data_IF_306382555644
#
_entry.id   IF_306382555644
#
_cell.length_a   1.000
_cell.length_b   1.000
_cell.length_c   1.000
_cell.angle_alpha   90.00
_cell.angle_beta   90.00
_cell.angle_gamma   90.00
#
_symmetry.space_group_name_H-M   'P 1'
#
loop_
_entity.id
_entity.type
_entity.pdbx_description
1 polymer ?
#
# COMPACT_ATOMS: atom_id res chain seq x y z
N UNK A 1 17.09 19.67 4.84
CA UNK A 1 17.95 18.82 4.24
C UNK A 1 16.76 18.12 3.35
N UNK A 2 17.08 18.51 1.92
CA UNK A 2 16.45 17.33 0.81
C UNK A 2 18.29 16.94 0.46
N UNK A 3 17.43 15.34 0.21
CA UNK A 3 18.40 14.27 -0.82
C UNK A 3 17.77 13.93 -1.65
N UNK A 4 18.79 12.88 -2.83
CA UNK A 4 17.64 12.30 -3.54
C UNK A 4 17.65 11.00 -2.90
N UNK A 5 16.05 10.56 -4.03
CA UNK A 5 16.21 9.07 -3.11
C UNK A 5 17.22 7.74 -3.38
N UNK A 6 18.18 7.63 -3.98
CA UNK A 6 19.43 6.50 -3.93
C UNK A 6 20.21 7.10 -3.42
N UNK A 7 20.54 8.32 -2.53
CA UNK A 7 21.16 9.02 -1.00
C UNK A 7 20.21 8.56 0.32
N UNK A 8 19.26 8.17 -0.09
CA UNK A 8 18.22 8.25 1.36
C UNK A 8 18.63 7.28 2.50
N UNK A 9 18.61 6.20 1.72
CA UNK A 9 19.65 5.04 3.29
C UNK A 9 20.65 5.81 3.40
N UNK A 10 22.05 6.21 2.66
CA UNK A 10 23.03 6.40 3.97
C UNK A 10 22.66 7.91 4.19
N UNK A 11 22.01 8.79 4.05
CA UNK A 11 22.06 9.77 5.02
C UNK A 11 21.09 9.46 5.86
N UNK A 12 19.78 8.24 6.14
CA UNK A 12 19.13 7.69 7.35
C UNK A 12 20.31 6.85 8.20
N UNK A 13 21.26 5.92 7.52
CA UNK A 13 22.28 5.74 8.42
C UNK A 13 23.22 6.58 9.07
N UNK A 14 23.45 7.75 8.74
CA UNK A 14 24.29 9.14 9.07
C UNK A 14 23.57 9.10 10.25
N UNK A 15 22.01 9.48 9.89
CA UNK A 15 21.32 10.29 10.97
C UNK A 15 21.66 9.51 12.53
N UNK A 16 21.16 8.40 12.18
CA UNK A 16 21.10 7.01 13.31
C UNK A 16 22.33 7.16 14.25
N UNK A 17 23.01 6.58 13.66
CA UNK A 17 24.95 7.16 14.03
C UNK A 17 25.22 8.00 14.82
N UNK A 18 24.56 8.94 14.55
CA UNK A 18 24.80 10.33 14.94
C UNK A 18 23.96 10.51 16.36
N UNK A 19 22.81 10.47 15.83
CA UNK A 19 21.74 10.85 17.07
C UNK A 19 21.65 10.01 18.43
N UNK A 20 22.41 8.63 18.20
CA UNK A 20 22.55 8.35 19.49
C UNK A 20 23.85 7.44 19.52
N UNK A 21 24.55 6.84 20.40
CA UNK A 21 25.87 6.31 21.44
C UNK A 21 25.61 4.48 20.62
N UNK A 22 26.66 4.13 20.64
CA UNK A 22 27.24 3.05 20.64
C UNK A 22 26.50 1.72 21.32
N UNK A 23 26.13 1.93 22.43
CA UNK A 23 25.52 1.49 23.94
C UNK A 23 24.20 1.27 24.09
N UNK A 24 23.48 2.36 23.27
CA UNK A 24 21.95 2.12 22.96
C UNK A 24 21.90 1.57 21.66
N UNK A 25 22.59 1.75 21.00
CA UNK A 25 22.29 0.32 19.80
C UNK A 25 22.40 -0.78 20.31
N UNK A 26 23.78 -1.26 20.80
CA UNK A 26 23.93 -2.59 21.21
C UNK A 26 22.65 -3.05 22.45
N UNK A 27 22.08 -2.13 22.79
CA UNK A 27 20.94 -2.66 23.98
C UNK A 27 19.67 -3.15 23.52
N UNK A 28 20.26 -3.01 22.13
CA UNK A 28 18.85 -3.58 20.95
C UNK A 28 18.86 -4.44 20.47
N UNK A 29 20.30 -5.58 20.74
CA UNK A 29 20.68 -6.30 19.96
C UNK A 29 21.79 -6.27 19.03
N UNK A 30 22.51 -7.73 18.54
CA UNK A 30 23.50 -7.70 17.79
C UNK A 30 23.20 -7.18 16.53
N UNK A 31 22.05 -7.30 15.47
CA UNK A 31 21.71 -6.62 14.19
C UNK A 31 21.24 -5.07 14.39
N UNK A 32 21.19 -4.65 15.75
CA UNK A 32 21.68 -3.00 15.51
C UNK A 32 22.59 -2.79 15.87
N UNK A 33 23.37 -3.28 16.82
CA UNK A 33 24.89 -2.90 17.24
C UNK A 33 25.67 -3.32 15.45
N UNK A 34 25.53 -4.22 14.65
CA UNK A 34 26.11 -4.16 13.03
C UNK A 34 25.52 -3.12 12.23
N UNK A 35 24.41 -3.29 12.50
CA UNK A 35 23.94 -1.79 11.69
C UNK A 35 24.69 -0.39 11.87
N UNK A 36 24.74 -0.12 13.10
CA UNK A 36 25.38 1.03 13.29
C UNK A 36 26.69 1.15 13.21
N UNK A 37 27.65 -0.06 13.25
CA UNK A 37 29.08 -0.26 13.07
C UNK A 37 29.27 0.46 11.28
N UNK A 38 28.19 -0.42 10.37
CA UNK A 38 28.23 -0.25 9.44
C UNK A 38 27.81 1.37 9.03
N UNK A 39 26.98 1.96 9.71
CA UNK A 39 26.22 3.28 9.41
C UNK A 39 27.60 4.50 8.81
N UNK A 40 27.54 5.02 7.87
CA UNK A 40 28.43 6.31 7.53
C UNK A 40 28.68 7.45 8.98
N UNK A 41 29.99 7.70 8.66
CA UNK A 41 30.32 8.92 9.95
C UNK A 41 29.46 9.93 9.00
N UNK A 42 29.55 10.84 9.96
CA UNK A 42 29.14 12.40 9.63
C UNK A 42 30.16 13.25 8.78
N UNK A 43 31.22 12.51 9.14
CA UNK A 43 32.29 13.63 7.96
C UNK A 43 32.57 12.87 6.46
N UNK A 44 31.45 11.87 6.42
CA UNK A 44 31.60 10.89 4.98
C UNK A 44 30.18 12.28 4.24
N UNK A 45 29.52 13.24 5.00
CA UNK A 45 28.70 13.61 4.24
C UNK A 45 29.40 14.90 3.68
N UNK A 46 28.64 15.42 2.03
CA UNK A 46 28.87 16.19 1.49
C UNK A 46 29.04 17.38 2.30
N UNK A 47 30.29 18.37 1.81
CA UNK A 47 30.35 19.65 2.54
C UNK A 47 29.41 20.84 2.79
N UNK A 48 28.88 20.67 1.33
CA UNK A 48 27.67 22.10 1.04
C UNK A 48 26.23 21.40 1.67
N UNK A 49 26.59 20.18 2.20
CA UNK A 49 25.17 19.47 3.36
C UNK A 49 25.41 19.63 4.89
N UNK A 50 26.55 19.48 5.38
CA UNK A 50 27.36 19.64 6.45
C UNK A 50 26.36 19.95 7.37
N UNK A 51 26.55 21.17 7.07
CA UNK A 51 25.69 22.57 8.04
C UNK A 51 24.35 21.85 8.43
N UNK A 52 23.39 21.58 7.81
CA UNK A 52 22.02 21.20 7.33
C UNK A 52 22.22 20.11 8.44
N UNK A 53 23.04 19.06 7.69
CA UNK A 53 22.92 17.92 8.51
C UNK A 53 23.14 17.80 10.09
N UNK A 54 24.29 18.88 10.85
CA UNK A 54 24.74 18.91 11.94
C UNK A 54 23.74 19.74 12.43
N UNK A 55 22.65 20.46 11.94
CA UNK A 55 21.29 21.02 12.39
C UNK A 55 19.90 19.90 12.68
N UNK A 56 20.28 18.80 11.61
CA UNK A 56 19.43 18.10 11.82
C UNK A 56 19.68 16.94 12.93
N UNK A 57 20.86 16.94 13.31
CA UNK A 57 21.42 15.96 14.35
C UNK A 57 21.35 16.71 15.90
N UNK A 58 21.45 17.68 15.75
CA UNK A 58 21.58 18.83 16.88
C UNK A 58 20.03 19.00 17.38
N UNK A 59 18.94 18.88 16.56
CA UNK A 59 17.43 18.77 16.55
C UNK A 59 16.90 17.27 17.02
N UNK A 60 17.48 16.09 16.93
CA UNK A 60 17.26 14.58 16.91
C UNK A 60 17.75 14.70 18.34
N UNK A 61 19.35 14.68 19.02
CA UNK A 61 19.25 14.74 20.05
C UNK A 61 18.87 15.58 21.03
N UNK A 62 18.50 16.85 20.73
CA UNK A 62 17.66 17.72 21.56
C UNK A 62 16.25 17.37 21.73
N UNK A 63 15.59 16.55 20.64
CA UNK A 63 14.14 16.13 21.07
C UNK A 63 13.91 15.73 22.08
N UNK A 64 13.33 15.15 22.48
CA UNK A 64 12.27 14.75 24.14
C UNK A 64 11.07 13.49 23.21
N UNK A 65 10.82 14.21 22.23
CA UNK A 65 9.46 12.95 21.78
C UNK A 65 9.83 13.49 19.84
N UNK A 66 10.80 13.14 19.40
CA UNK A 66 11.05 13.08 17.89
C UNK A 66 9.82 11.99 16.81
N UNK A 67 9.39 12.64 16.10
CA UNK A 67 8.39 11.83 15.18
C UNK A 67 8.98 12.07 13.90
N UNK A 68 9.00 10.84 13.22
CA UNK A 68 9.57 10.17 11.84
C UNK A 68 8.09 10.07 11.29
N UNK A 69 7.71 10.47 9.96
CA UNK A 69 6.81 10.32 9.21
C UNK A 69 7.68 9.35 7.78
N UNK A 70 6.87 8.45 7.34
CA UNK A 70 7.52 7.87 6.61
C UNK A 70 6.86 7.66 5.42
N UNK A 71 6.28 7.89 3.81
CA UNK A 71 5.94 7.20 2.74
C UNK A 71 6.61 5.91 2.32
N UNK A 72 5.59 5.16 2.13
CA UNK A 72 5.64 3.75 1.73
C UNK A 72 5.71 3.62 0.29
N UNK A 73 5.22 4.25 -0.72
CA UNK A 73 4.99 3.92 -2.34
C UNK A 73 5.95 4.14 -2.61
N UNK A 74 6.35 5.43 -2.70
CA UNK A 74 7.17 6.08 -3.49
C UNK A 74 9.30 6.17 -2.97
N UNK A 75 8.96 5.62 -1.92
CA UNK A 75 10.50 5.13 -1.38
C UNK A 75 11.01 4.38 -1.79
N UNK A 76 12.59 4.01 -1.84
CA UNK A 76 13.04 2.14 -2.25
C UNK A 76 12.70 1.36 -0.94
N UNK A 77 12.47 0.31 -1.02
CA UNK A 77 11.81 -0.60 -0.11
C UNK A 77 12.66 -0.73 1.52
N UNK A 78 13.67 -0.47 1.63
CA UNK A 78 14.59 -0.23 2.86
C UNK A 78 14.12 0.42 3.56
N UNK A 79 13.60 1.63 2.99
CA UNK A 79 13.37 3.05 3.63
C UNK A 79 12.34 3.37 5.25
N UNK A 80 11.21 2.59 4.90
CA UNK A 80 10.49 2.04 6.10
C UNK A 80 11.13 1.14 7.03
N UNK A 81 12.00 0.31 6.42
CA UNK A 81 12.92 -0.46 7.54
C UNK A 81 13.70 0.22 8.51
N UNK A 82 14.63 1.37 7.34
CA UNK A 82 15.49 2.29 8.58
C UNK A 82 14.61 3.58 9.13
N UNK A 83 13.81 3.75 8.66
CA UNK A 83 12.69 4.78 9.69
C UNK A 83 12.43 4.00 10.92
N UNK A 84 11.81 2.89 10.91
CA UNK A 84 11.30 1.80 12.03
C UNK A 84 12.73 1.56 12.93
N UNK A 85 14.09 1.14 12.37
CA UNK A 85 15.34 1.23 13.09
C UNK A 85 15.85 2.57 13.93
N UNK A 86 15.56 4.06 13.26
CA UNK A 86 15.61 5.05 13.44
C UNK A 86 15.10 5.45 14.79
N UNK A 87 13.49 5.23 14.73
CA UNK A 87 12.32 5.47 15.75
C UNK A 87 12.96 4.11 16.88
N UNK A 88 13.36 2.78 16.52
CA UNK A 88 13.40 2.16 17.81
C UNK A 88 14.81 2.75 18.47
N UNK A 89 15.87 3.21 17.83
CA UNK A 89 17.07 3.74 18.34
C UNK A 89 17.39 4.93 19.42
N UNK A 90 16.35 5.34 18.58
CA UNK A 90 16.02 6.73 19.51
C UNK A 90 14.88 6.38 21.04
N UNK A 91 14.06 5.09 20.87
CA UNK A 91 13.86 4.52 21.98
C UNK A 91 14.50 4.34 22.70
N UNK A 92 15.63 3.88 22.11
CA UNK A 92 16.64 2.68 23.44
C UNK A 92 17.60 4.21 23.64
N UNK A 93 17.61 5.13 23.20
CA UNK A 93 18.44 6.15 24.30
C UNK A 93 17.43 7.10 25.14
N UNK A 94 16.40 6.87 25.47
CA UNK A 94 15.30 7.23 26.46
C UNK A 94 14.66 8.40 25.66
N UNK A 95 14.30 8.31 24.21
CA UNK A 95 13.62 9.02 23.83
C UNK A 95 11.77 8.86 23.68
N UNK A 96 11.28 9.37 23.67
CA UNK A 96 9.86 9.30 23.55
C UNK A 96 9.37 9.01 22.26
N UNK A 97 10.14 8.06 21.10
CA UNK A 97 10.13 8.57 19.61
C UNK A 97 8.97 8.00 19.22
N UNK A 98 7.76 8.74 17.93
CA UNK A 98 7.08 7.82 17.57
C UNK A 98 7.47 7.85 15.83
N UNK A 99 6.75 7.04 15.20
CA UNK A 99 7.00 6.26 13.86
C UNK A 99 5.45 6.69 13.05
N UNK A 100 5.21 7.33 11.92
CA UNK A 100 4.08 6.96 11.38
C UNK A 100 4.43 6.83 10.14
N UNK A 101 3.57 5.57 9.81
CA UNK A 101 3.73 5.52 8.39
C UNK A 101 2.13 6.19 7.15
N UNK A 102 2.85 6.66 6.55
CA UNK A 102 1.76 7.22 4.97
C UNK A 102 1.97 6.07 3.90
N UNK A 103 0.67 5.47 4.34
CA UNK A 103 0.02 5.01 3.11
C UNK A 103 -0.66 4.57 2.45
N UNK A 104 -0.69 4.10 0.92
CA UNK A 104 -1.07 4.40 -0.30
C UNK A 104 -2.34 4.35 -0.47
N UNK A 105 -3.33 3.64 0.72
CA UNK A 105 -4.38 3.43 0.58
C UNK A 105 -5.20 3.31 1.72
N UNK A 106 -6.32 3.55 1.62
CA UNK A 106 -7.28 3.51 3.16
C UNK A 106 -7.05 1.79 3.93
N UNK A 107 -6.75 0.76 3.35
CA UNK A 107 -6.88 -0.23 3.63
C UNK A 107 -5.43 -0.94 3.28
N UNK A 108 -4.50 -0.36 3.06
CA UNK A 108 -3.06 -0.74 2.60
C UNK A 108 -2.40 -1.67 3.65
N UNK A 109 -2.58 -0.71 5.27
CA UNK A 109 -2.17 -1.86 6.26
C UNK A 109 -3.00 -3.36 6.16
N UNK A 110 -4.11 -3.19 6.03
CA UNK A 110 -4.73 -5.02 5.79
C UNK A 110 -4.25 -5.51 4.57
N UNK A 111 -3.97 -5.08 3.75
CA UNK A 111 -3.92 -5.54 2.57
C UNK A 111 -2.59 -6.31 2.53
N UNK A 112 -1.55 -5.59 3.40
CA UNK A 112 -0.26 -5.69 3.80
C UNK A 112 -0.33 -7.10 4.48
N UNK A 113 -1.14 -7.13 6.13
CA UNK A 113 -1.15 -8.14 6.14
C UNK A 113 -1.48 -9.25 5.98
N UNK A 114 -2.35 -9.47 5.34
CA UNK A 114 -2.82 -10.42 4.32
C UNK A 114 -2.03 -10.93 3.21
N UNK A 115 -1.01 -10.33 2.92
CA UNK A 115 -0.10 -10.18 1.67
C UNK A 115 0.75 -11.40 2.15
N UNK A 116 1.25 -12.38 0.85
CA UNK A 116 2.43 -13.13 1.17
C UNK A 116 4.12 -12.05 0.50
N UNK A 117 4.73 -11.65 1.41
CA UNK A 117 5.84 -11.31 0.98
C UNK A 117 6.71 -11.68 0.12
N UNK A 118 6.75 -13.02 -0.37
CA UNK A 118 6.96 -14.24 -1.28
C UNK A 118 6.77 -14.41 -2.63
N UNK A 119 5.07 -13.34 -2.20
CA UNK A 119 4.62 -13.55 -3.89
C UNK A 119 4.13 -11.67 -3.95
N UNK A 120 5.61 -11.15 -4.41
CA UNK A 120 5.23 -9.88 -5.13
C UNK A 120 4.72 -9.93 -6.50
N UNK A 121 4.30 -8.72 -6.86
CA UNK A 121 3.66 -8.79 -8.56
C UNK A 121 5.00 -8.98 -9.36
N UNK A 122 6.46 -8.35 -9.09
CA UNK A 122 7.45 -8.81 -9.90
C UNK A 122 7.28 -10.71 -10.20
N UNK A 123 6.93 -11.03 -8.76
CA UNK A 123 7.22 -12.50 -8.99
C UNK A 123 6.23 -12.90 -10.23
N UNK A 124 5.27 -12.47 -9.81
CA UNK A 124 3.90 -12.72 -11.07
C UNK A 124 4.03 -12.67 -12.33
N UNK A 125 4.44 -11.58 -12.64
CA UNK A 125 5.47 -11.59 -14.03
C UNK A 125 6.56 -12.46 -14.80
N UNK A 126 7.51 -12.32 -13.77
CA UNK A 126 8.31 -13.71 -13.97
C UNK A 126 7.81 -14.85 -14.28
N UNK A 127 6.79 -15.46 -13.49
CA UNK A 127 5.73 -16.78 -13.78
C UNK A 127 5.14 -16.29 -15.16
N UNK A 128 4.35 -15.27 -15.35
CA UNK A 128 3.78 -15.58 -16.64
C UNK A 128 5.04 -15.27 -17.92
N UNK A 129 6.15 -14.37 -17.53
CA UNK A 129 7.35 -14.87 -18.73
C UNK A 129 7.65 -16.01 -18.57
N UNK A 130 8.33 -17.08 -17.89
CA UNK A 130 8.27 -18.39 -17.60
C UNK A 130 7.67 -19.49 -17.87
N UNK A 131 6.33 -19.07 -18.31
CA UNK A 131 5.12 -19.94 -19.00
C UNK A 131 4.61 -20.27 -17.69
N UNK A 132 4.99 -20.28 -16.82
CA UNK A 132 4.50 -20.47 -15.07
C UNK A 132 3.22 -20.57 -14.87
N UNK A 133 2.96 -19.08 -15.32
CA UNK A 133 0.99 -18.52 -15.30
C UNK A 133 0.49 -18.46 -16.22
N UNK A 134 -0.33 -19.09 -16.31
CA UNK A 134 -0.97 -18.81 -17.57
C UNK A 134 -2.46 -17.81 -17.59
N UNK A 135 -2.86 -17.77 -16.23
CA UNK A 135 -4.07 -17.59 -16.00
C UNK A 135 -3.96 -16.32 -15.16
N UNK A 136 -4.21 -15.15 -15.24
CA UNK A 136 -4.59 -14.07 -13.96
C UNK A 136 -5.56 -13.85 -14.02
N UNK A 137 -5.89 -13.16 -12.66
CA UNK A 137 -7.63 -12.88 -11.63
C UNK A 137 -7.05 -11.42 -11.38
N UNK A 138 -7.69 -10.47 -11.49
CA UNK A 138 -7.27 -9.12 -11.25
C UNK A 138 -8.67 -8.26 -10.65
N UNK A 139 -8.17 -7.87 -9.27
CA UNK A 139 -9.57 -7.21 -8.98
C UNK A 139 -9.13 -5.56 -8.09
N UNK A 140 -9.95 -5.06 -8.67
CA UNK A 140 -9.81 -3.38 -8.61
C UNK A 140 -8.50 -2.89 -8.80
N UNK A 141 -7.60 -3.35 -9.96
CA UNK A 141 -6.06 -3.11 -9.84
C UNK A 141 -5.54 -2.69 -11.54
N UNK A 142 -5.28 -1.69 -11.39
CA UNK A 142 -4.95 -1.32 -12.93
C UNK A 142 -3.35 -1.25 -12.68
N UNK A 143 -2.94 -2.14 -13.61
CA UNK A 143 -1.59 -2.67 -13.69
C UNK A 143 -0.54 -1.69 -14.35
N UNK A 144 -1.04 -0.74 -15.30
CA UNK A 144 -0.54 0.16 -16.22
C UNK A 144 -0.01 1.44 -15.12
N UNK A 145 -0.96 1.24 -14.47
CA UNK A 145 -0.08 2.85 -13.29
C UNK A 145 0.51 2.25 -12.22
N UNK A 146 0.51 0.90 -11.63
CA UNK A 146 0.93 0.25 -11.37
C UNK A 146 2.85 0.13 -11.59
N UNK A 147 3.01 0.00 -12.27
CA UNK A 147 4.02 -1.13 -13.15
C UNK A 147 4.75 0.10 -13.94
N UNK A 148 5.96 0.32 -13.56
CA UNK A 148 7.15 1.10 -13.84
C UNK A 148 7.39 0.94 -15.33
N UNK A 149 7.84 -0.67 -15.54
CA UNK A 149 8.08 -1.08 -16.84
C UNK A 149 7.27 -1.47 -17.80
N UNK A 150 6.62 -0.61 -18.42
CA UNK A 150 5.14 -0.92 -19.14
C UNK A 150 5.41 -1.83 -20.12
N UNK A 151 6.56 -1.56 -21.22
CA UNK A 151 6.62 -2.54 -22.56
C UNK A 151 7.10 -3.96 -21.57
N UNK A 152 7.78 -4.12 -20.18
CA UNK A 152 7.47 -5.34 -20.15
C UNK A 152 5.73 -5.90 -19.45
N UNK A 153 5.02 -5.38 -19.13
CA UNK A 153 4.10 -5.92 -18.50
C UNK A 153 3.25 -6.15 -19.46
N UNK A 154 3.29 -5.38 -20.41
CA UNK A 154 2.33 -5.66 -22.07
C UNK A 154 2.92 -6.89 -23.03
N UNK A 155 3.97 -6.98 -22.90
CA UNK A 155 4.48 -8.19 -23.22
C UNK A 155 4.33 -9.60 -22.18
N UNK A 156 4.09 -9.49 -21.12
CA UNK A 156 4.03 -10.60 -20.19
C UNK A 156 2.43 -10.70 -20.74
N UNK A 157 1.08 -9.08 -20.63
CA UNK A 157 -0.01 -9.70 -20.39
C UNK A 157 -0.33 -10.41 -22.02
N UNK A 158 0.25 -10.21 -22.68
CA UNK A 158 -0.05 -10.76 -24.10
C UNK A 158 0.23 -11.98 -24.21
N UNK A 159 1.24 -12.81 -22.56
CA UNK A 159 1.23 -14.19 -22.90
C UNK A 159 0.57 -14.94 -22.35
N UNK A 160 -0.78 -14.16 -21.69
CA UNK A 160 -1.68 -15.20 -21.09
C UNK A 160 -2.89 -16.08 -21.80
N UNK A 161 -3.10 -17.09 -21.40
CA UNK A 161 -4.04 -17.20 -21.85
C UNK A 161 -5.54 -17.00 -21.95
N UNK A 162 -5.28 -16.72 -20.34
CA UNK A 162 -6.99 -16.03 -19.51
C UNK A 162 -6.26 -14.58 -18.73
N UNK A 163 -6.80 -13.43 -19.01
CA UNK A 163 -6.85 -12.30 -18.20
C UNK A 163 -8.26 -11.91 -17.51
N UNK A 164 -8.82 -12.00 -16.81
CA UNK A 164 -9.83 -11.83 -15.99
C UNK A 164 -9.45 -10.89 -14.79
N UNK A 165 -10.51 -9.51 -15.58
CA UNK A 165 -9.90 -7.87 -14.35
C UNK A 165 -11.74 -8.18 -13.97
N UNK A 166 -11.75 -7.63 -12.87
CA UNK A 166 -12.93 -7.34 -11.72
C UNK A 166 -12.67 -5.67 -11.01
N UNK A 167 -13.30 -4.83 -12.32
CA UNK A 167 -13.01 -3.74 -11.52
C UNK A 167 -14.23 -2.80 -11.67
N UNK A 168 -14.74 -1.77 -11.08
CA UNK A 168 -15.96 -0.73 -11.31
C UNK A 168 -15.37 0.26 -12.37
N UNK A 169 -13.76 0.77 -13.12
CA UNK A 169 -13.86 0.85 -14.05
C UNK A 169 -13.29 0.73 -15.03
N UNK A 170 -13.61 1.26 -16.34
CA UNK A 170 -13.07 0.61 -17.52
C UNK A 170 -11.87 1.30 -17.64
N UNK A 171 -10.49 0.78 -17.18
CA UNK A 171 -8.74 1.05 -17.21
C UNK A 171 -8.49 0.65 -18.78
N UNK A 172 -7.15 1.17 -18.69
CA UNK A 172 -6.32 0.69 -19.80
C UNK A 172 -6.19 -1.60 -19.72
N UNK A 173 -5.84 -1.73 -18.26
CA UNK A 173 -5.92 -2.87 -17.92
C UNK A 173 -7.47 -3.72 -18.55
N UNK A 174 -8.26 -3.37 -17.99
CA UNK A 174 -9.61 -3.94 -18.65
C UNK A 174 -10.02 -3.74 -20.12
N UNK A 175 -8.97 -2.87 -20.90
CA UNK A 175 -9.08 -3.13 -22.50
C UNK A 175 -8.03 -3.99 -22.72
N UNK A 176 -7.32 -4.47 -21.66
CA UNK A 176 -6.51 -5.93 -22.16
C UNK A 176 -7.47 -7.12 -21.46
N UNK A 177 -8.54 -6.92 -21.26
CA UNK A 177 -8.91 -7.92 -20.55
C UNK A 177 -9.73 -9.29 -21.63
N UNK A 178 -9.96 -10.47 -20.85
CA UNK A 178 -10.47 -11.60 -22.08
C UNK A 178 -11.67 -11.57 -21.30
N UNK A 179 -11.47 -11.62 -20.43
CA UNK A 179 -12.89 -11.36 -19.61
C UNK A 179 -13.04 -10.04 -18.72
N UNK A 180 -14.32 -9.35 -18.16
CA UNK A 180 -14.24 -8.23 -17.45
C UNK A 180 -15.54 -8.72 -16.96
N UNK A 181 -15.44 -8.48 -15.44
CA UNK A 181 -16.87 -8.71 -14.75
C UNK A 181 -16.72 -7.15 -13.68
N UNK A 182 -17.87 -6.08 -14.11
CA UNK A 182 -17.97 -5.14 -13.77
C UNK A 182 -18.53 -5.16 -11.49
N UNK A 183 -17.51 -4.60 -11.30
CA UNK A 183 -17.68 -4.46 -9.30
C UNK A 183 -18.30 -2.98 -9.19
N UNK A 184 -19.13 -3.47 -8.32
CA UNK A 184 -19.68 -2.21 -7.03
C UNK A 184 -18.48 -1.52 -6.73
N UNK A 185 -18.69 -0.19 -6.75
CA UNK A 185 -17.63 0.96 -6.35
C UNK A 185 -17.60 0.79 -4.96
N UNK A 186 -16.20 1.89 -4.02
CA UNK A 186 -16.46 1.49 -2.95
C UNK A 186 -17.49 1.84 -2.17
N UNK A 187 -18.18 2.79 -2.62
CA UNK A 187 -19.14 2.85 -1.69
C UNK A 187 -21.00 2.93 -2.17
N UNK A 188 -20.91 1.88 -2.76
CA UNK A 188 -21.87 0.96 -3.05
C UNK A 188 -21.16 -0.43 -2.13
N UNK A 189 -20.05 -0.83 -2.24
CA UNK A 189 -20.08 -2.16 -1.20
C UNK A 189 -19.74 -2.04 -0.16
N UNK A 190 -19.67 -2.96 1.07
CA UNK A 190 -19.55 -3.05 2.33
C UNK A 190 -17.93 -3.66 2.65
N UNK A 191 -17.11 -2.96 3.41
CA UNK A 191 -15.62 -3.50 3.24
C UNK A 191 -15.03 -3.75 4.41
N UNK A 192 -14.18 -4.52 5.28
CA UNK A 192 -13.40 -4.74 6.54
C UNK A 192 -12.09 -3.99 5.93
N UNK A 193 -11.84 -2.59 6.93
CA UNK A 193 -10.77 -1.93 6.18
C UNK A 193 -9.58 -1.98 8.15
N UNK A 194 -8.38 -2.30 7.60
CA UNK A 194 -7.53 -1.56 8.74
C UNK A 194 -6.38 -0.63 8.89
N UNK A 195 -6.57 0.25 9.72
CA UNK A 195 -5.98 1.73 9.55
C UNK A 195 -4.53 1.40 10.17
N UNK A 196 -3.78 2.08 9.82
CA UNK A 196 -2.31 2.32 9.94
C UNK A 196 -1.33 1.88 11.70
N UNK A 197 -2.82 2.20 12.73
CA UNK A 197 -2.82 1.70 14.12
C UNK A 197 -3.01 0.39 14.17
N UNK A 198 -3.57 -0.50 13.39
CA UNK A 198 -4.45 -1.73 13.17
C UNK A 198 -5.34 -1.96 13.92
N UNK A 199 -6.21 -0.90 13.77
CA UNK A 199 -7.66 -0.58 14.08
C UNK A 199 -8.54 -1.48 12.82
N UNK A 200 -9.19 -2.35 13.33
CA UNK A 200 -10.09 -3.38 12.23
C UNK A 200 -11.74 -2.12 12.25
N UNK A 201 -12.11 -1.76 11.10
CA UNK A 201 -13.44 -0.84 10.96
C UNK A 201 -14.02 -1.53 9.78
N UNK A 202 -15.43 -1.68 10.36
CA UNK A 202 -16.53 -2.22 9.17
C UNK A 202 -16.95 -0.65 8.40
N UNK A 203 -16.93 -0.16 7.19
CA UNK A 203 -17.24 0.52 5.96
C UNK A 203 -18.78 -0.47 5.54
N UNK A 204 -19.91 0.50 6.04
CA UNK A 204 -21.36 -0.40 5.43
C UNK A 204 -21.25 0.60 4.28
N UNK A 205 -22.28 -0.09 3.61
CA UNK A 205 -22.58 0.50 1.97
C UNK A 205 -23.30 1.92 2.09
N UNK A 206 -22.53 2.99 1.63
CA UNK A 206 -23.12 4.36 1.50
C UNK A 206 -23.95 4.35 0.93
N UNK A 207 -24.02 4.14 -0.21
CA UNK A 207 -25.19 4.34 -1.48
C UNK A 207 -25.56 3.09 -2.08
N UNK A 208 -26.40 2.90 -2.35
CA UNK A 208 -27.64 1.87 -3.41
C UNK A 208 -27.20 2.66 -4.79
N UNK A 209 -27.52 2.03 -5.89
CA UNK A 209 -27.17 2.76 -6.96
C UNK A 209 -28.47 2.70 -7.30
N UNK A 210 -29.08 4.21 -7.73
CA UNK A 210 -30.00 4.49 -8.43
C UNK A 210 -30.23 5.19 -10.12
N UNK A 211 -30.83 4.86 -10.66
CA UNK A 211 -31.12 5.16 -12.02
C UNK A 211 -30.47 6.07 -12.25
N UNK A 212 -29.81 6.27 -13.57
CA UNK A 212 -29.39 7.20 -13.83
C UNK A 212 -30.00 8.58 -13.88
N UNK A 213 -29.56 9.88 -13.84
CA UNK A 213 -29.99 11.41 -13.60
C UNK A 213 -30.61 11.47 -15.42
N UNK A 214 -30.69 10.78 -16.48
CA UNK A 214 -31.14 10.91 -17.85
C UNK A 214 -32.69 9.99 -17.38
N UNK A 215 -32.38 9.09 -16.95
CA UNK A 215 -33.76 8.06 -16.99
C UNK A 215 -34.68 8.26 -15.84
N UNK A 216 -34.31 9.14 -14.94
CA UNK A 216 -34.91 9.59 -13.42
C UNK A 216 -36.12 10.39 -13.76
N UNK A 217 -36.40 11.11 -15.08
CA UNK A 217 -37.52 12.13 -16.02
C UNK A 217 -37.12 13.59 -15.01
N UNK A 218 -37.64 14.81 -16.67
CA UNK A 218 -37.34 15.79 -16.19
C UNK A 218 -38.01 16.15 -15.38
N UNK A 219 -37.67 16.98 -13.84
CA UNK A 219 -38.26 17.79 -13.03
C UNK A 219 -37.21 18.93 -12.28
N UNK A 220 -37.66 20.31 -11.74
CA UNK A 220 -36.66 21.31 -11.32
C UNK A 220 -36.21 20.42 -10.21
N UNK A 221 -36.38 19.02 -9.07
CA UNK A 221 -35.70 18.73 -8.39
C UNK A 221 -35.45 17.77 -8.47
N UNK A 222 -34.01 16.99 -8.02
CA UNK A 222 -33.76 16.05 -7.95
C UNK A 222 -34.72 14.90 -7.56
N UNK A 223 -34.99 13.37 -8.21
CA UNK A 223 -35.47 12.26 -8.11
C UNK A 223 -35.21 12.05 -6.56
N UNK A 224 -36.28 12.20 -6.26
CA UNK A 224 -36.42 11.30 -5.04
C UNK A 224 -37.03 10.36 -4.88
N UNK A 225 -37.05 9.43 -5.97
CA UNK A 225 -37.65 8.12 -6.31
C UNK A 225 -36.18 7.35 -6.18
N UNK A 226 -36.33 7.07 -4.63
CA UNK A 226 -35.06 5.42 -4.91
C UNK A 226 -35.66 4.27 -4.99
N UNK A 227 -35.78 4.00 -6.62
CA UNK A 227 -36.50 3.02 -7.06
C UNK A 227 -35.71 1.28 -6.15
N UNK A 228 -36.48 0.86 -6.05
CA UNK A 228 -36.15 -0.76 -5.43
C UNK A 228 -34.92 -1.24 -6.93
N UNK A 229 -34.81 -1.09 -8.24
CA UNK A 229 -34.67 -1.71 -9.09
C UNK A 229 -33.43 -1.00 -9.37
N UNK A 230 -32.18 -1.10 -9.41
CA UNK A 230 -30.56 -0.44 -9.77
C UNK A 230 -30.33 -1.38 -11.13
N UNK A 231 -30.13 -0.54 -12.11
CA UNK A 231 -29.84 -1.13 -13.54
C UNK A 231 -28.16 -1.92 -13.47
N UNK A 232 -27.48 -1.18 -12.15
CA UNK A 232 -26.21 -2.12 -11.31
C UNK A 232 -26.95 -3.28 -10.58
N UNK A 233 -28.22 -3.27 -10.10
CA UNK A 233 -28.11 -3.76 -9.32
C UNK A 233 -27.04 -5.57 -9.20
N UNK A 234 -27.03 -5.92 -10.11
CA UNK A 234 -26.35 -7.27 -10.33
C UNK A 234 -24.79 -7.03 -10.05
N UNK A 235 -24.31 -6.14 -10.06
CA UNK A 235 -22.99 -5.60 -9.43
C UNK A 235 -22.55 -5.49 -8.15
N UNK A 236 -21.49 -7.20 -7.58
CA UNK A 236 -20.75 -7.62 -6.78
C UNK A 236 -19.93 -6.74 -6.42
N UNK A 237 -19.57 -6.52 -4.97
CA UNK A 237 -18.02 -6.44 -4.64
C UNK A 237 -17.45 -7.91 -5.09
N UNK A 238 -15.85 -7.45 -5.62
CA UNK A 238 -14.84 -8.12 -6.56
C UNK A 238 -14.59 -9.36 -5.31
N UNK A 239 -14.53 -8.64 -3.97
CA UNK A 239 -14.56 -9.68 -2.67
C UNK A 239 -15.17 -11.11 -3.12
N UNK A 240 -16.74 -10.90 -3.42
CA UNK A 240 -17.65 -11.88 -3.22
C UNK A 240 -17.88 -12.80 -5.07
N UNK A 241 -17.28 -11.97 -5.90
CA UNK A 241 -17.10 -12.24 -6.99
C UNK A 241 -15.91 -13.59 -6.91
N UNK A 242 -14.68 -13.21 -6.33
CA UNK A 242 -13.82 -14.22 -5.90
C UNK A 242 -13.92 -15.09 -4.66
N UNK A 243 -15.22 -15.11 -3.80
CA UNK A 243 -15.45 -16.12 -2.98
C UNK A 243 -16.56 -17.05 -3.81
N UNK A 244 -17.77 -16.92 -4.28
CA UNK A 244 -18.39 -17.45 -5.13
C UNK A 244 -17.22 -18.63 -6.19
N UNK A 245 -16.15 -17.98 -6.55
CA UNK A 245 -15.07 -18.81 -7.39
C UNK A 245 -14.56 -19.94 -6.82
N UNK A 246 -13.83 -19.76 -5.67
CA UNK A 246 -13.50 -20.38 -4.56
C UNK A 246 -14.53 -21.61 -4.28
N UNK A 247 -15.34 -21.19 -3.85
CA UNK A 247 -17.01 -22.51 -3.48
C UNK A 247 -17.59 -21.65 -2.93
N UNK A 248 -18.95 -22.23 -2.94
CA UNK A 248 -20.46 -21.43 -2.49
C UNK A 248 -20.09 -21.72 -0.74
N UNK A 249 -19.35 -23.07 -0.05
CA UNK A 249 -18.96 -22.92 1.09
C UNK A 249 -18.21 -21.66 2.08
N UNK A 250 -17.47 -21.12 0.91
CA UNK A 250 -16.62 -20.60 1.48
C UNK A 250 -17.12 -18.98 1.35
N UNK A 251 -18.17 -18.66 0.63
CA UNK A 251 -19.09 -17.57 -0.09
C UNK A 251 -19.82 -17.36 1.37
N UNK A 252 -20.85 -18.44 1.87
CA UNK A 252 -21.29 -18.85 3.35
C UNK A 252 -20.03 -18.27 4.61
N UNK A 253 -18.44 -18.74 4.64
CA UNK A 253 -17.71 -18.24 5.27
C UNK A 253 -17.43 -16.89 5.51
N UNK A 254 -17.35 -16.51 4.35
CA UNK A 254 -16.98 -14.64 4.10
C UNK A 254 -18.06 -14.35 4.48
N UNK A 255 -19.65 -14.30 4.17
CA UNK A 255 -20.39 -13.54 4.85
C UNK A 255 -20.21 -13.54 6.59
N UNK A 256 -19.60 -15.14 6.91
CA UNK A 256 -19.84 -15.08 8.97
C UNK A 256 -18.48 -13.63 9.51
N UNK A 257 -17.68 -13.60 8.35
CA UNK A 257 -16.45 -13.05 8.74
C UNK A 257 -16.98 -11.30 9.20
N UNK A 258 -18.11 -10.90 8.93
CA UNK A 258 -18.88 -9.86 8.39
C UNK A 258 -19.79 -9.23 9.52
N UNK A 259 -20.56 -10.73 10.09
CA UNK A 259 -21.34 -10.20 10.99
C UNK A 259 -21.01 -10.10 12.36
#
# INVERSE_FOLDING_TARGET
LTVALNELGFYAGLLVKAAVDQTAAAALGKGAAEFYGAAPDENLADESRREQISAVIRALRDSRRPVLVCGTDIVPPQVPGLAADLALILQAANKKSGLFYLLPGANAFGAGLASDPQRSFLQIVEGIEDGKIKALILAECDLFKQFVDRKRLERAIDQLEMLVVMDYLHTETVGKAHLFLPTATLYEARGLFINQEGRLQIARQAYKGGLPIAESGGGDHPPRIYGAGNPSADTRPAWQLLADLVDKNTAAAADRIFL
#
